data_IF_102305527691
#
_entry.id   IF_102305527691
#
_cell.length_a   1.000
_cell.length_b   1.000
_cell.length_c   1.000
_cell.angle_alpha   90.00
_cell.angle_beta   90.00
_cell.angle_gamma   90.00
#
_symmetry.space_group_name_H-M   'P 1'
#
loop_
_entity.id
_entity.type
_entity.pdbx_description
1 polymer ?
#
# COMPACT_ATOMS: atom_id res chain seq x y z
N UNK A 1 -33.33 15.34 67.12
CA UNK A 1 -34.16 14.34 66.53
C UNK A 1 -35.09 14.71 65.33
N UNK A 2 -34.43 14.89 64.18
CA UNK A 2 -35.51 14.83 63.26
C UNK A 2 -35.29 13.93 61.92
N UNK A 3 -36.29 13.31 61.82
CA UNK A 3 -37.05 11.71 60.66
C UNK A 3 -36.81 12.27 59.16
N UNK A 4 -35.83 11.47 58.77
CA UNK A 4 -36.57 10.36 57.94
C UNK A 4 -37.03 11.12 56.70
N UNK A 5 -36.46 9.89 55.33
CA UNK A 5 -36.95 9.88 54.35
C UNK A 5 -37.83 10.48 53.34
N UNK A 6 -37.15 10.10 52.01
CA UNK A 6 -37.98 9.77 50.79
C UNK A 6 -37.88 10.96 49.71
N UNK A 7 -36.72 10.40 48.89
CA UNK A 7 -37.16 10.14 47.44
C UNK A 7 -38.44 10.71 46.69
N UNK A 8 -38.00 11.84 45.48
CA UNK A 8 -38.85 11.68 44.06
C UNK A 8 -38.04 12.02 43.14
N UNK A 9 -38.28 11.17 41.78
CA UNK A 9 -37.41 11.07 40.90
C UNK A 9 -37.91 12.16 39.81
N UNK A 10 -36.61 12.65 39.16
CA UNK A 10 -37.08 12.94 38.04
C UNK A 10 -35.47 12.64 36.88
N UNK A 11 -35.67 11.54 36.02
CA UNK A 11 -35.04 11.72 34.85
C UNK A 11 -35.41 12.57 34.08
N UNK A 12 -34.22 13.30 33.19
CA UNK A 12 -34.43 13.40 31.85
C UNK A 12 -33.04 14.14 31.76
N UNK A 13 -32.75 13.80 30.18
CA UNK A 13 -31.16 13.60 29.42
C UNK A 13 -30.69 14.91 29.11
N UNK A 14 -29.52 15.16 29.75
CA UNK A 14 -28.60 16.47 28.89
C UNK A 14 -28.57 16.19 27.22
N UNK A 15 -29.49 17.05 26.25
CA UNK A 15 -29.26 17.16 25.07
C UNK A 15 -28.07 17.84 24.97
N UNK A 16 -26.79 17.39 24.28
CA UNK A 16 -26.04 17.78 23.40
C UNK A 16 -25.25 19.32 23.53
N UNK A 17 -24.40 19.04 23.48
CA UNK A 17 -23.15 20.67 22.67
C UNK A 17 -21.99 19.40 22.36
N UNK A 18 -21.59 19.78 20.82
CA UNK A 18 -20.23 19.30 19.90
C UNK A 18 -19.41 19.56 20.60
N UNK A 19 -18.48 18.26 20.39
CA UNK A 19 -16.83 18.96 20.53
C UNK A 19 -16.72 19.53 18.99
N UNK A 20 -16.25 20.67 19.31
CA UNK A 20 -15.43 21.43 17.77
C UNK A 20 -14.10 20.83 17.75
N UNK A 21 -14.14 19.60 16.94
CA UNK A 21 -13.29 18.54 16.72
C UNK A 21 -12.82 19.38 15.41
N UNK A 22 -11.69 19.93 15.42
CA UNK A 22 -10.92 20.61 14.30
C UNK A 22 -9.73 19.59 13.75
N UNK A 23 -10.38 18.50 13.47
CA UNK A 23 -9.38 17.09 12.94
C UNK A 23 -9.54 16.97 11.56
N UNK A 24 -8.98 18.30 10.75
CA UNK A 24 -9.11 17.90 9.85
C UNK A 24 -8.12 16.61 9.06
N UNK A 25 -8.60 15.44 9.46
CA UNK A 25 -8.52 14.61 8.73
C UNK A 25 -8.89 14.42 7.20
N UNK A 26 -8.16 14.79 6.44
CA UNK A 26 -8.45 14.16 4.84
C UNK A 26 -8.44 12.78 4.24
N UNK A 27 -9.49 12.41 4.96
CA UNK A 27 -9.81 10.82 4.80
C UNK A 27 -9.90 10.52 3.49
N UNK A 28 -8.42 10.56 2.56
CA UNK A 28 -8.40 10.12 1.15
C UNK A 28 -8.09 8.50 1.02
N UNK A 29 -9.36 7.89 1.69
CA UNK A 29 -9.10 6.43 2.07
C UNK A 29 -9.89 5.62 1.21
N UNK A 30 -10.65 5.50 0.02
CA UNK A 30 -12.14 5.31 -0.56
C UNK A 30 -11.37 4.73 -1.90
N UNK A 31 -10.34 5.40 -2.33
CA UNK A 31 -10.38 5.54 -4.06
C UNK A 31 -8.70 4.24 -4.50
N UNK A 32 -8.15 3.16 -3.18
CA UNK A 32 -7.10 2.70 -3.53
C UNK A 32 -7.51 0.93 -2.60
N UNK A 33 -8.08 0.15 -2.86
CA UNK A 33 -8.46 -0.62 -1.75
C UNK A 33 -7.23 -1.72 -1.85
N UNK A 34 -6.83 -2.13 -2.68
CA UNK A 34 -5.69 -2.71 -2.91
C UNK A 34 -4.25 -2.36 -2.65
N UNK A 35 -4.00 -1.35 -2.84
CA UNK A 35 -2.90 -0.73 -1.63
C UNK A 35 -2.95 -0.23 -0.52
N UNK A 36 -4.23 -0.24 -0.13
CA UNK A 36 -4.25 -0.07 1.27
C UNK A 36 -4.23 -1.53 1.81
N UNK A 37 -4.60 -2.55 1.51
CA UNK A 37 -4.78 -3.95 1.82
C UNK A 37 -3.27 -4.56 2.03
N UNK A 38 -2.79 -3.95 0.78
CA UNK A 38 -0.65 -4.05 0.73
C UNK A 38 -0.13 -3.53 2.14
N UNK A 39 -0.64 -2.60 2.26
CA UNK A 39 0.02 -1.65 3.27
C UNK A 39 -0.15 -2.34 4.53
N UNK A 40 -1.48 -2.77 4.47
CA UNK A 40 -2.07 -3.14 5.96
C UNK A 40 -0.91 -4.68 5.89
N UNK A 41 -1.25 -5.76 5.01
CA UNK A 41 -0.53 -7.03 5.20
C UNK A 41 1.25 -6.64 5.82
N UNK A 42 2.21 -5.86 4.58
CA UNK A 42 3.01 -5.06 5.36
C UNK A 42 3.24 -4.96 6.78
N UNK A 43 2.54 -4.00 6.90
CA UNK A 43 2.69 -3.17 8.07
C UNK A 43 2.53 -4.25 9.31
N UNK A 44 1.07 -5.34 9.31
CA UNK A 44 1.28 -6.46 10.56
C UNK A 44 2.33 -7.55 10.54
N UNK A 45 2.68 -8.02 9.55
CA UNK A 45 4.24 -9.08 8.95
C UNK A 45 5.54 -8.90 9.39
N UNK A 46 5.62 -7.36 8.44
CA UNK A 46 6.87 -6.99 8.93
C UNK A 46 7.69 -5.95 9.66
N UNK A 47 6.56 -4.98 10.18
CA UNK A 47 6.29 -3.88 11.24
C UNK A 47 7.60 -3.15 10.68
N UNK A 48 7.41 -2.70 9.56
CA UNK A 48 8.26 -1.25 8.83
C UNK A 48 8.99 -0.66 9.38
N UNK A 49 10.25 -0.07 9.58
CA UNK A 49 10.11 1.42 9.91
C UNK A 49 9.92 2.73 9.05
N UNK A 50 10.26 1.86 7.91
CA UNK A 50 9.55 2.63 6.72
C UNK A 50 8.68 2.09 5.68
N UNK A 51 7.84 2.29 5.18
CA UNK A 51 7.01 1.37 3.95
C UNK A 51 6.45 2.69 3.06
N UNK A 52 7.16 2.14 1.35
CA UNK A 52 6.09 3.12 0.65
C UNK A 52 5.23 2.57 -0.07
N UNK A 53 4.55 2.50 -0.44
CA UNK A 53 3.49 1.86 -1.85
C UNK A 53 3.30 2.97 -2.74
N UNK A 54 3.19 2.15 -4.21
CA UNK A 54 3.54 3.19 -5.32
C UNK A 54 2.40 2.57 -6.32
N UNK A 55 1.74 2.88 -7.04
CA UNK A 55 0.84 2.45 -8.03
C UNK A 55 1.20 2.45 -9.44
N UNK A 56 2.14 1.76 -9.95
CA UNK A 56 3.31 1.72 -11.42
C UNK A 56 2.20 1.88 -12.56
N UNK A 57 1.04 0.90 -12.34
CA UNK A 57 0.36 0.80 -13.41
C UNK A 57 -0.19 1.38 -14.27
N UNK A 58 0.04 2.80 -14.23
CA UNK A 58 -0.22 3.82 -14.90
C UNK A 58 0.75 4.07 -16.73
N UNK A 59 1.92 3.49 -16.36
CA UNK A 59 2.98 2.95 -17.11
C UNK A 59 2.71 1.92 -18.20
N UNK A 60 1.66 1.04 -18.00
CA UNK A 60 1.39 0.30 -19.29
C UNK A 60 -0.31 0.84 -19.97
N UNK A 61 -0.31 0.54 -21.36
CA UNK A 61 -1.10 0.80 -21.64
C UNK A 61 -2.44 -0.66 -21.14
N UNK A 62 -3.38 0.20 -20.12
CA UNK A 62 -3.86 -0.50 -19.25
C UNK A 62 -5.20 0.53 -19.15
N UNK A 63 -6.21 0.08 -19.20
CA UNK A 63 -7.50 0.89 -18.40
C UNK A 63 -7.26 1.86 -17.12
N UNK A 64 -7.35 3.46 -17.57
CA UNK A 64 -7.39 3.86 -15.98
C UNK A 64 -7.77 3.10 -15.18
N UNK A 65 -7.47 3.15 -14.22
CA UNK A 65 -8.14 2.29 -13.16
C UNK A 65 -7.22 0.98 -12.66
N UNK A 66 -7.12 0.21 -13.61
CA UNK A 66 -6.07 -1.15 -12.97
C UNK A 66 -5.04 -0.78 -12.24
N UNK A 67 -5.13 -1.56 -10.91
CA UNK A 67 -4.35 -1.78 -9.94
C UNK A 67 -3.26 -3.65 -10.41
N UNK A 68 -2.69 -3.11 -11.46
CA UNK A 68 -1.88 -4.07 -11.68
C UNK A 68 -0.21 -4.23 -11.54
N UNK A 69 0.28 -3.12 -11.67
CA UNK A 69 1.83 -2.92 -11.19
C UNK A 69 2.15 -2.27 -9.93
N UNK A 70 2.54 -2.99 -9.32
CA UNK A 70 2.41 -2.29 -7.84
C UNK A 70 4.40 -1.80 -7.41
N UNK A 71 4.79 -1.03 -6.78
CA UNK A 71 5.78 -0.76 -6.26
C UNK A 71 6.00 -0.53 -4.65
N UNK A 72 6.87 -1.54 -3.98
CA UNK A 72 6.78 -1.01 -2.90
C UNK A 72 7.96 -1.54 -2.23
N UNK A 73 8.28 -0.41 -1.33
CA UNK A 73 9.48 -0.29 -0.43
C UNK A 73 9.94 -0.51 0.73
N UNK A 74 10.46 -1.33 1.50
CA UNK A 74 10.04 -1.57 2.99
C UNK A 74 11.52 -1.40 3.22
N UNK A 75 11.72 -1.30 4.69
CA UNK A 75 12.70 -0.87 5.56
C UNK A 75 12.45 -1.26 6.72
N UNK A 76 12.78 -2.74 7.01
CA UNK A 76 12.79 -2.97 8.14
C UNK A 76 13.81 -3.93 8.57
N UNK A 77 14.40 -3.99 10.35
CA UNK A 77 15.98 -4.54 10.70
C UNK A 77 15.37 -6.23 10.47
N UNK A 78 14.46 -6.44 10.35
CA UNK A 78 14.19 -8.35 9.71
C UNK A 78 15.26 -8.54 8.72
N UNK A 79 15.57 -7.87 8.09
CA UNK A 79 16.23 -8.10 6.48
C UNK A 79 17.38 -7.83 6.94
N UNK A 80 18.12 -7.70 7.90
CA UNK A 80 19.67 -7.89 8.22
C UNK A 80 19.60 -9.44 8.40
N UNK A 81 21.21 -9.35 7.80
CA UNK A 81 21.58 -11.17 7.63
C UNK A 81 20.79 -12.11 6.61
N UNK A 82 19.82 -11.28 5.76
CA UNK A 82 19.12 -12.19 5.04
C UNK A 82 19.63 -11.57 3.59
N UNK A 83 19.60 -12.38 2.45
CA UNK A 83 19.89 -12.67 1.01
C UNK A 83 18.56 -11.89 0.71
N UNK A 84 19.09 -10.91 -0.91
CA UNK A 84 18.03 -10.44 -1.18
C UNK A 84 16.80 -10.98 -1.46
N UNK A 85 17.08 -12.33 -2.02
CA UNK A 85 16.29 -13.33 -2.74
C UNK A 85 14.68 -13.72 -1.50
N UNK A 86 15.40 -13.99 0.18
CA UNK A 86 14.71 -14.16 1.29
C UNK A 86 14.32 -13.53 1.20
N UNK A 87 14.45 -12.22 1.42
CA UNK A 87 13.65 -10.88 1.47
C UNK A 87 12.56 -10.68 0.36
N UNK A 88 12.64 -11.15 -0.55
CA UNK A 88 11.39 -11.27 -1.32
C UNK A 88 10.57 -11.97 -1.62
N UNK A 89 11.56 -13.35 -0.85
CA UNK A 89 10.73 -14.33 -0.45
C UNK A 89 9.13 -14.23 0.48
N UNK A 90 10.01 -13.10 1.67
CA UNK A 90 9.01 -12.91 2.92
C UNK A 90 8.14 -11.91 2.03
N UNK A 91 8.34 -11.02 1.47
CA UNK A 91 7.35 -9.98 1.09
C UNK A 91 6.11 -10.45 0.10
N UNK A 92 6.46 -11.47 -0.98
CA UNK A 92 5.76 -12.32 -1.74
C UNK A 92 4.96 -12.94 -0.88
N UNK A 93 5.37 -13.95 0.46
CA UNK A 93 4.53 -14.77 1.08
C UNK A 93 3.03 -13.72 2.13
N UNK A 94 4.07 -12.32 2.29
CA UNK A 94 2.83 -11.76 3.07
C UNK A 94 1.62 -11.29 1.69
N UNK A 95 2.14 -10.93 0.94
CA UNK A 95 1.12 -10.54 -0.24
C UNK A 95 0.67 -11.56 -1.08
N UNK A 96 0.70 -12.77 -0.86
CA UNK A 96 0.55 -14.29 -2.04
C UNK A 96 -1.35 -13.81 -2.19
N UNK A 97 -1.98 -13.52 -1.20
CA UNK A 97 -3.40 -13.30 -1.68
C UNK A 97 -3.89 -12.76 -2.48
N UNK A 98 -2.79 -11.27 -2.55
CA UNK A 98 -2.89 -10.09 -3.63
C UNK A 98 -2.51 -10.25 -4.59
N UNK A 99 -1.58 -10.83 -4.68
CA UNK A 99 -0.70 -11.59 -6.12
C UNK A 99 -1.52 -12.50 -6.58
N UNK A 100 -2.49 -13.58 -5.95
CA UNK A 100 -3.32 -14.48 -6.77
C UNK A 100 -4.04 -13.68 -7.52
N UNK A 101 -4.85 -12.23 -7.13
CA UNK A 101 -6.13 -11.96 -7.28
C UNK A 101 -5.93 -10.81 -8.59
N UNK A 102 -5.47 -9.33 -7.46
CA UNK A 102 -5.86 -8.12 -8.00
C UNK A 102 -4.00 -8.06 -9.34
N UNK A 103 -2.99 -8.12 -8.31
CA UNK A 103 -1.84 -7.73 -8.67
C UNK A 103 -1.24 -8.40 -9.43
N UNK A 104 -0.63 -7.94 -10.44
CA UNK A 104 0.14 -8.75 -12.36
C UNK A 104 1.23 -8.89 -11.84
N UNK A 105 1.84 -8.03 -11.39
CA UNK A 105 3.84 -7.34 -11.17
C UNK A 105 3.53 -6.98 -9.49
N UNK A 106 4.59 -6.86 -9.19
CA UNK A 106 5.22 -6.15 -7.55
C UNK A 106 6.73 -6.30 -7.63
N UNK A 107 7.26 -4.85 -7.67
CA UNK A 107 8.38 -4.11 -7.81
C UNK A 107 9.00 -4.28 -6.19
N UNK A 108 9.71 -5.39 -5.86
CA UNK A 108 10.07 -5.23 -4.24
C UNK A 108 11.34 -4.18 -4.20
N UNK A 109 11.49 -3.42 -2.99
CA UNK A 109 12.83 -2.78 -2.46
C UNK A 109 12.67 -2.91 -1.30
N UNK A 110 13.69 -4.07 -0.69
CA UNK A 110 13.65 -3.98 0.31
C UNK A 110 15.46 -3.64 1.36
N UNK A 111 15.12 -2.59 1.65
CA UNK A 111 16.39 -2.61 2.74
C UNK A 111 16.06 -2.69 4.63
N UNK A 112 17.46 -2.81 4.67
CA UNK A 112 17.55 -2.51 6.40
C UNK A 112 17.58 -1.54 6.58
N UNK A 113 17.20 -0.67 7.99
CA UNK A 113 17.30 0.70 8.33
C UNK A 113 18.87 1.18 8.19
N UNK A 114 20.00 0.78 7.96
CA UNK A 114 21.35 1.17 7.91
C UNK A 114 21.46 1.40 6.40
N UNK A 115 20.87 0.43 5.48
CA UNK A 115 21.03 0.83 3.94
C UNK A 115 20.29 2.22 3.85
N UNK A 116 19.35 2.48 4.30
CA UNK A 116 18.20 3.38 4.09
C UNK A 116 18.94 4.81 4.48
N UNK A 117 19.54 4.34 5.53
CA UNK A 117 20.25 6.16 6.44
C UNK A 117 21.45 6.17 4.95
N UNK A 118 22.24 5.24 4.32
CA UNK A 118 23.52 5.51 3.55
C UNK A 118 22.78 6.20 2.26
N UNK A 119 22.11 5.22 1.24
CA UNK A 119 21.32 5.43 0.30
C UNK A 119 19.64 5.30 0.33
N UNK A 120 18.90 6.41 0.43
CA UNK A 120 17.47 6.49 0.30
C UNK A 120 17.26 6.01 -1.16
N UNK A 121 17.84 6.24 -2.16
CA UNK A 121 17.72 6.53 -3.22
C UNK A 121 16.73 5.43 -3.86
N UNK A 122 15.53 5.69 -4.43
CA UNK A 122 14.76 4.06 -4.84
C UNK A 122 14.74 4.87 -6.35
N UNK A 123 15.47 4.14 -7.05
CA UNK A 123 16.00 3.92 -8.26
C UNK A 123 14.20 3.46 -9.03
N UNK A 124 13.59 5.21 -9.66
CA UNK A 124 12.67 4.56 -10.34
C UNK A 124 12.31 3.90 -11.28
N UNK A 125 11.56 2.64 -11.74
CA UNK A 125 11.29 1.41 -12.71
C UNK A 125 11.65 2.40 -14.26
N UNK A 126 12.32 1.57 -14.93
CA UNK A 126 13.12 2.25 -16.39
C UNK A 126 11.56 2.57 -17.41
N UNK A 127 12.00 3.74 -18.05
CA UNK A 127 10.33 3.93 -18.98
C UNK A 127 10.34 2.62 -19.95
N UNK A 128 9.15 1.54 -19.89
CA UNK A 128 8.84 0.47 -20.46
C UNK A 128 9.05 1.24 -22.08
N UNK A 129 9.97 0.78 -23.21
CA UNK A 129 9.53 1.06 -24.57
C UNK A 129 8.49 -0.11 -24.70
N UNK A 130 7.36 0.02 -25.02
CA UNK A 130 6.40 -1.01 -25.32
C UNK A 130 6.60 -1.17 -26.63
N UNK A 131 6.19 -2.86 -27.00
CA UNK A 131 6.71 -3.91 -27.63
C UNK A 131 5.76 -3.23 -29.30
N UNK A 132 5.20 -2.25 -29.80
CA UNK A 132 4.48 -2.42 -30.40
C UNK A 132 5.12 -1.46 -31.63
N UNK A 133 6.29 -2.09 -31.88
CA UNK A 133 6.98 -2.12 -33.53
C UNK A 133 7.38 -2.49 -34.27
N UNK A 134 7.55 -3.82 -34.05
CA UNK A 134 7.87 -4.77 -35.29
C UNK A 134 6.33 -5.46 -35.88
N UNK A 135 5.20 -5.41 -35.57
CA UNK A 135 4.44 -6.01 -36.51
C UNK A 135 4.15 -5.50 -37.83
N UNK A 136 4.42 -4.24 -38.17
CA UNK A 136 4.16 -3.48 -39.56
C UNK A 136 5.09 -3.78 -40.23
N UNK A 137 6.46 -4.02 -40.34
CA UNK A 137 7.39 -4.76 -41.15
C UNK A 137 7.72 -6.28 -41.01
N UNK A 138 6.63 -7.10 -40.95
CA UNK A 138 6.35 -8.19 -41.24
C UNK A 138 5.58 -9.01 -42.47
N UNK A 139 4.38 -7.77 -42.64
CA UNK A 139 3.59 -7.90 -43.62
C UNK A 139 4.16 -7.39 -45.40
N UNK A 140 4.90 -7.26 -44.84
CA UNK A 140 5.90 -6.64 -46.17
C UNK A 140 6.97 -6.97 -47.11
N UNK A 141 6.98 -8.42 -46.48
CA UNK A 141 7.83 -9.38 -46.72
C UNK A 141 7.61 -10.98 -47.24
N UNK A 142 6.17 -11.11 -47.47
CA UNK A 142 5.57 -12.26 -47.69
C UNK A 142 5.00 -11.76 -48.77
N UNK A 143 5.15 -10.99 -49.43
CA UNK A 143 4.28 -10.86 -50.48
C UNK A 143 5.46 -11.02 -52.00
N UNK A 144 5.99 -12.31 -52.14
CA UNK A 144 6.99 -12.55 -53.51
C UNK A 144 6.26 -14.39 -53.46
#
# INVERSE_FOLDING_TARGET
MLHSRLLWICRALPSAISPSGNYSIAFSGMERPVESSIRLKLTQSLQPVHLEVHNESHMHAVPKGSETHFRVVVVCEKFSGMSLIQRHRLVNEALQEELAGAVHALSILAKTPQQWKENPSVNQSPPCLGGSKYDQQMASKLSY
#
